data_IF_306902979346
#
_entry.id   IF_306902979346
#
_cell.length_a   1.000
_cell.length_b   1.000
_cell.length_c   1.000
_cell.angle_alpha   90.00
_cell.angle_beta   90.00
_cell.angle_gamma   90.00
#
_symmetry.space_group_name_H-M   'P 1'
#
loop_
_entity.id
_entity.type
_entity.pdbx_description
1 polymer ?
#
# COMPACT_ATOMS: atom_id res chain seq x y z
N UNK A 1 22.94 25.88 0.14
CA UNK A 1 22.29 24.82 -1.14
C UNK A 1 21.96 23.45 0.53
N UNK A 2 22.67 23.53 1.11
CA UNK A 2 22.12 22.40 2.28
C UNK A 2 21.12 22.79 2.71
N UNK A 3 20.93 24.16 3.38
CA UNK A 3 20.33 24.77 4.06
C UNK A 3 18.31 24.90 3.35
N UNK A 4 18.93 25.07 2.28
CA UNK A 4 17.54 25.34 1.38
C UNK A 4 17.17 23.85 1.07
N UNK A 5 17.39 22.84 1.14
CA UNK A 5 17.26 21.33 1.40
C UNK A 5 16.47 20.77 2.63
N UNK A 6 17.32 21.41 3.92
CA UNK A 6 16.50 21.43 4.91
C UNK A 6 15.47 22.29 5.25
N UNK A 7 15.54 23.49 4.76
CA UNK A 7 14.00 24.06 4.65
C UNK A 7 13.06 23.77 3.93
N UNK A 8 12.97 22.99 2.70
CA UNK A 8 11.79 22.23 1.90
C UNK A 8 11.14 20.93 2.87
N UNK A 9 12.54 19.91 3.19
CA UNK A 9 11.76 18.91 4.16
C UNK A 9 11.36 19.71 5.37
N UNK A 10 11.38 20.36 5.75
CA UNK A 10 10.73 21.26 6.85
C UNK A 10 9.34 21.38 6.69
N UNK A 11 9.38 22.11 5.83
CA UNK A 11 8.32 22.43 4.64
C UNK A 11 7.02 21.56 4.08
N UNK A 12 7.65 20.58 3.90
CA UNK A 12 6.86 19.47 3.26
C UNK A 12 6.06 19.16 4.67
N UNK A 13 6.61 18.73 5.51
CA UNK A 13 6.10 18.04 6.72
C UNK A 13 5.02 18.95 7.37
N UNK A 14 4.90 20.42 7.09
CA UNK A 14 4.14 21.45 7.78
C UNK A 14 2.84 21.74 6.29
N UNK A 15 3.10 20.99 5.41
CA UNK A 15 2.04 21.30 4.12
C UNK A 15 0.45 20.94 4.34
N UNK A 16 -0.43 20.93 4.34
CA UNK A 16 -1.40 20.78 3.95
C UNK A 16 -1.67 19.43 2.86
N UNK A 17 -2.85 18.41 2.79
CA UNK A 17 -2.86 17.54 1.81
C UNK A 17 -3.46 18.47 0.49
N UNK A 18 -3.90 19.46 0.52
CA UNK A 18 -3.93 20.38 -0.34
C UNK A 18 -3.24 21.08 -1.38
N UNK A 19 -1.59 21.03 -0.50
CA UNK A 19 -1.12 22.05 -0.93
C UNK A 19 0.08 20.76 -1.60
N UNK A 20 0.25 19.49 -0.94
CA UNK A 20 0.52 18.50 -1.10
C UNK A 20 0.08 18.10 -2.66
N UNK A 21 -1.05 17.92 -2.92
CA UNK A 21 -2.04 17.72 -3.65
C UNK A 21 -1.60 18.41 -5.03
N UNK A 22 -1.06 19.69 -4.64
CA UNK A 22 -1.09 20.86 -6.10
C UNK A 22 0.24 20.72 -6.34
N UNK A 23 1.18 20.57 -5.73
CA UNK A 23 2.89 20.10 -5.60
C UNK A 23 3.08 18.56 -6.50
N UNK A 24 2.16 17.52 -6.11
CA UNK A 24 2.38 16.00 -6.62
C UNK A 24 1.55 16.00 -8.16
N UNK A 25 0.53 16.54 -8.37
CA UNK A 25 -0.11 16.46 -9.41
C UNK A 25 0.81 16.64 -10.93
N UNK A 26 1.45 17.75 -11.07
CA UNK A 26 2.53 17.38 -11.83
C UNK A 26 3.27 16.32 -12.16
N UNK A 27 3.77 15.85 -11.22
CA UNK A 27 4.56 14.16 -11.53
C UNK A 27 3.66 13.54 -11.33
N UNK A 28 2.54 13.49 -10.66
CA UNK A 28 1.80 12.34 -10.89
C UNK A 28 1.10 11.89 -12.58
N UNK A 29 1.02 13.33 -13.25
CA UNK A 29 0.73 13.54 -14.95
C UNK A 29 1.95 13.11 -15.60
N UNK A 30 3.07 13.21 -15.08
CA UNK A 30 4.36 12.64 -16.07
C UNK A 30 4.46 11.36 -15.71
N UNK A 31 3.91 10.50 -15.18
CA UNK A 31 3.65 9.07 -15.16
C UNK A 31 2.18 8.43 -16.09
N UNK A 32 1.67 9.42 -16.18
CA UNK A 32 0.06 9.03 -16.73
C UNK A 32 -0.71 9.05 -15.67
N UNK A 33 -0.82 9.54 -14.59
CA UNK A 33 -1.78 9.23 -13.42
C UNK A 33 -2.75 10.26 -13.61
N UNK A 34 -3.61 10.29 -13.74
CA UNK A 34 -5.07 11.21 -13.50
C UNK A 34 -5.75 10.48 -12.36
N UNK A 35 -5.50 11.59 -11.41
CA UNK A 35 -6.60 11.66 -9.85
C UNK A 35 -6.96 12.52 -9.67
N UNK A 36 -8.11 12.74 -8.44
CA UNK A 36 -8.42 13.99 -7.99
C UNK A 36 -7.38 14.57 -7.12
N UNK A 37 -7.24 15.72 -7.08
CA UNK A 37 -6.58 16.57 -6.12
C UNK A 37 -6.76 15.90 -4.47
N UNK A 38 -7.77 15.46 -4.06
CA UNK A 38 -8.48 14.94 -2.77
C UNK A 38 -7.53 13.74 -3.21
N UNK A 39 -7.53 12.60 -3.71
CA UNK A 39 -6.72 11.16 -3.76
C UNK A 39 -5.37 11.66 -3.80
N UNK A 40 -4.66 12.46 -4.75
CA UNK A 40 -3.20 13.14 -4.66
C UNK A 40 -2.54 13.28 -3.16
N UNK A 41 -3.52 14.75 -2.64
CA UNK A 41 -3.40 14.69 -1.34
C UNK A 41 -3.13 13.86 -0.12
N UNK A 42 -4.25 12.95 -0.09
CA UNK A 42 -4.40 12.04 0.69
C UNK A 42 -2.71 10.69 0.31
N UNK A 43 -2.46 10.54 -0.80
CA UNK A 43 -1.35 9.76 -1.11
C UNK A 43 -0.17 10.52 -0.34
N UNK A 44 -0.20 11.81 -0.93
CA UNK A 44 0.65 12.91 -0.03
C UNK A 44 1.32 12.76 0.71
N UNK A 45 0.18 12.58 1.66
CA UNK A 45 -0.22 12.85 3.44
C UNK A 45 0.33 11.80 3.55
N UNK A 46 -0.16 10.94 3.68
CA UNK A 46 0.25 9.46 4.18
C UNK A 46 1.61 9.01 4.55
N UNK A 47 2.35 9.89 3.41
CA UNK A 47 3.98 9.38 2.91
C UNK A 47 4.90 10.56 3.34
N UNK A 48 3.95 11.84 3.47
CA UNK A 48 5.03 12.80 3.79
C UNK A 48 5.82 13.40 4.49
N UNK A 49 6.00 11.96 6.07
CA UNK A 49 6.94 11.99 6.73
C UNK A 49 8.20 11.14 6.36
N UNK A 50 8.14 10.33 5.41
CA UNK A 50 9.14 9.96 4.97
C UNK A 50 9.86 10.22 3.60
N UNK A 51 9.20 11.13 3.02
CA UNK A 51 9.72 12.09 1.75
C UNK A 51 10.77 13.19 1.93
N UNK A 52 11.85 13.41 1.73
CA UNK A 52 12.02 14.43 1.64
C UNK A 52 12.47 15.45 0.79
N UNK A 53 12.30 14.77 -0.08
CA UNK A 53 11.42 15.95 -1.85
C UNK A 53 10.79 15.65 -2.53
N UNK A 54 9.22 16.25 -2.65
CA UNK A 54 8.38 16.49 -3.41
C UNK A 54 8.48 15.34 -4.61
N UNK A 55 9.48 14.90 -5.56
CA UNK A 55 9.82 13.75 -6.11
C UNK A 55 10.12 12.49 -5.30
N UNK A 56 10.48 12.38 -3.93
CA UNK A 56 10.21 10.91 -3.83
C UNK A 56 9.06 10.66 -3.68
N UNK A 57 7.71 11.10 -3.73
CA UNK A 57 6.65 10.89 -3.30
C UNK A 57 5.48 9.87 -4.33
N UNK A 58 6.42 10.16 -5.54
CA UNK A 58 6.38 8.97 -6.50
C UNK A 58 6.67 7.41 -6.29
N UNK A 59 8.13 7.21 -5.75
CA UNK A 59 8.06 6.10 -5.36
C UNK A 59 8.14 5.01 -3.85
N UNK A 60 7.21 6.12 -3.02
CA UNK A 60 6.66 6.04 -2.13
C UNK A 60 5.23 6.23 -2.01
N UNK A 61 4.46 6.46 -3.20
CA UNK A 61 3.08 6.40 -2.98
C UNK A 61 2.53 5.56 -4.60
N UNK A 62 3.38 5.33 -5.88
CA UNK A 62 3.15 4.29 -6.68
C UNK A 62 2.15 3.80 -6.33
N UNK A 63 2.39 2.53 -5.47
CA UNK A 63 1.68 1.42 -5.41
C UNK A 63 0.15 1.71 -5.08
N UNK A 64 -0.36 2.75 -4.75
CA UNK A 64 -1.91 3.80 -4.45
C UNK A 64 -2.49 3.59 -6.08
N UNK A 65 -1.67 3.79 -7.09
CA UNK A 65 -2.23 4.50 -7.74
C UNK A 65 -1.69 3.32 -9.43
N UNK A 66 -0.37 2.25 -9.51
CA UNK A 66 -0.42 1.35 -10.40
C UNK A 66 0.01 0.30 -9.38
N UNK A 67 -0.69 -0.80 -9.67
CA UNK A 67 -0.79 -2.14 -9.66
C UNK A 67 0.49 -2.82 -9.67
N UNK A 68 1.18 -3.72 -8.48
CA UNK A 68 2.56 -4.26 -8.79
C UNK A 68 3.12 -5.20 -9.68
N UNK A 69 3.75 -4.68 -11.27
CA UNK A 69 4.02 -5.22 -11.89
C UNK A 69 4.59 -6.85 -12.04
N UNK A 70 5.56 -6.62 -10.82
CA UNK A 70 7.08 -7.42 -10.23
C UNK A 70 6.87 -7.42 -8.46
N UNK A 71 7.28 -8.50 -8.47
CA UNK A 71 7.59 -9.22 -6.36
C UNK A 71 8.56 -9.09 -6.38
N UNK A 72 9.11 -8.38 -5.27
CA UNK A 72 10.42 -8.21 -4.77
C UNK A 72 10.64 -9.79 -4.68
N UNK A 73 11.89 -10.54 -5.00
CA UNK A 73 12.70 -11.59 -4.86
C UNK A 73 12.56 -12.27 -3.03
N UNK A 74 13.53 -10.93 -2.73
CA UNK A 74 13.30 -11.46 -1.22
C UNK A 74 12.35 -11.99 -0.43
N UNK A 75 11.50 -10.69 -0.76
CA UNK A 75 9.62 -11.04 -0.16
C UNK A 75 8.89 -12.15 -0.20
N UNK A 76 9.29 -12.83 -1.46
CA UNK A 76 8.40 -13.96 -2.14
C UNK A 76 9.04 -14.78 -1.76
N UNK A 77 10.59 -15.00 -1.72
CA UNK A 77 11.27 -16.30 -1.35
C UNK A 77 10.94 -16.51 0.44
N UNK A 78 10.72 -15.02 1.03
CA UNK A 78 10.71 -15.19 2.76
C UNK A 78 8.95 -15.55 3.21
N UNK A 79 7.78 -15.39 2.37
CA UNK A 79 6.64 -14.80 2.44
C UNK A 79 5.04 -16.13 1.69
N UNK A 80 6.14 -16.03 0.32
CA UNK A 80 5.26 -17.14 -0.41
C UNK A 80 5.74 -18.00 -0.97
N UNK A 81 5.23 -19.14 0.66
CA UNK A 81 5.76 -19.84 0.10
C UNK A 81 5.17 -20.69 1.41
N UNK A 82 4.84 -22.49 1.48
CA UNK A 82 4.26 -22.90 2.71
C UNK A 82 3.30 -22.93 2.43
N UNK A 83 2.35 -22.69 3.39
CA UNK A 83 0.70 -22.43 3.65
C UNK A 83 0.18 -20.70 3.89
N UNK A 84 0.96 -19.79 3.16
CA UNK A 84 0.71 -18.37 3.29
C UNK A 84 -0.35 -18.37 1.81
N UNK A 85 0.46 -19.06 0.38
CA UNK A 85 -0.79 -18.92 -0.39
C UNK A 85 -2.62 -19.48 -0.38
N UNK A 86 -2.65 -20.10 0.87
CA UNK A 86 -3.98 -20.85 0.97
C UNK A 86 -4.67 -19.66 2.34
N UNK A 87 -3.68 -19.23 2.84
CA UNK A 87 -3.94 -18.08 4.00
C UNK A 87 -4.47 -16.99 3.65
N UNK A 88 -3.67 -16.62 1.96
CA UNK A 88 -4.24 -15.39 1.50
C UNK A 88 -5.12 -15.51 0.73
N UNK A 89 -5.80 -16.69 0.20
CA UNK A 89 -6.80 -16.98 -0.84
C UNK A 89 -8.17 -16.74 1.14
N UNK A 90 -7.58 -17.40 1.98
CA UNK A 90 -8.76 -17.11 3.09
C UNK A 90 -9.03 -15.57 2.98
N UNK A 91 -7.50 -14.72 3.58
CA UNK A 91 -7.82 -13.71 3.35
C UNK A 91 -8.86 -12.79 2.65
N UNK A 92 -8.49 -13.14 1.27
CA UNK A 92 -9.40 -12.48 0.21
C UNK A 92 -10.82 -12.46 0.26
N UNK A 93 -11.57 -13.84 0.88
CA UNK A 93 -12.67 -14.07 1.38
C UNK A 93 -13.43 -13.17 2.48
N UNK A 94 -12.47 -13.20 3.28
CA UNK A 94 -13.18 -12.63 4.55
C UNK A 94 -12.99 -11.07 3.86
N UNK A 95 -11.72 -10.46 3.11
CA UNK A 95 -11.93 -9.13 2.62
C UNK A 95 -13.28 -8.54 1.66
N UNK A 96 -13.32 -9.29 0.94
CA UNK A 96 -14.56 -9.69 -0.20
C UNK A 96 -15.91 -9.63 0.66
N UNK A 97 -16.34 -10.19 1.94
CA UNK A 97 -17.13 -9.86 2.80
C UNK A 97 -17.51 -8.96 3.49
N UNK A 98 -16.15 -7.90 3.28
CA UNK A 98 -16.41 -6.41 4.16
C UNK A 98 -17.27 -5.32 3.59
N UNK A 99 -18.03 -5.02 3.50
CA UNK A 99 -19.28 -4.08 3.38
C UNK A 99 -18.97 -3.05 3.42
N UNK A 100 -17.90 -2.23 4.92
CA UNK A 100 -17.58 -1.09 5.57
C UNK A 100 -16.31 -1.47 5.22
N UNK A 101 -15.63 -0.81 3.84
CA UNK A 101 -13.89 -0.86 3.55
C UNK A 101 -12.95 0.34 4.21
N UNK A 102 -13.18 1.05 5.75
CA UNK A 102 -12.72 1.68 5.80
C UNK A 102 -11.50 1.49 6.42
N UNK A 103 -10.61 1.97 7.13
CA UNK A 103 -8.87 1.19 7.84
C UNK A 103 -9.95 0.62 9.12
N UNK A 104 -10.24 1.53 9.85
CA UNK A 104 -11.11 0.87 11.60
C UNK A 104 -11.59 -0.32 11.47
N UNK A 105 -12.66 -0.74 10.22
CA UNK A 105 -13.40 -1.49 10.59
C UNK A 105 -12.91 -2.97 9.88
N UNK A 106 -11.91 -2.29 8.58
CA UNK A 106 -11.33 -3.92 7.74
C UNK A 106 -9.98 -4.21 8.65
N UNK A 107 -9.44 -3.14 9.65
CA UNK A 107 -8.29 -3.71 10.66
C UNK A 107 -9.14 -4.52 11.77
N UNK A 108 -9.98 -4.27 11.96
CA UNK A 108 -10.93 -4.81 13.49
C UNK A 108 -11.12 -6.36 12.98
N UNK A 109 -11.92 -6.86 11.45
CA UNK A 109 -12.23 -7.98 11.21
C UNK A 109 -11.23 -8.43 10.90
N UNK A 110 -10.54 -8.06 10.06
CA UNK A 110 -8.88 -8.69 9.89
C UNK A 110 -8.41 -9.34 11.06
N UNK A 111 -8.04 -8.62 11.90
CA UNK A 111 -7.78 -8.38 13.10
C UNK A 111 -8.11 -9.86 13.53
N UNK A 112 -9.43 -9.94 13.91
CA UNK A 112 -10.39 -10.79 14.68
C UNK A 112 -10.35 -11.92 13.69
N UNK A 113 -10.17 -12.19 12.20
CA UNK A 113 -9.87 -13.46 11.91
C UNK A 113 -8.61 -14.23 12.21
N UNK A 114 -7.57 -12.85 12.49
CA UNK A 114 -5.92 -13.40 12.51
C UNK A 114 -6.17 -14.73 13.76
N UNK A 115 -6.57 -13.91 14.92
CA UNK A 115 -7.08 -14.26 16.19
C UNK A 115 -7.39 -15.42 16.35
N UNK A 116 -8.63 -15.51 15.62
CA UNK A 116 -9.62 -17.01 15.12
C UNK A 116 -8.65 -18.00 14.51
N UNK A 117 -8.04 -17.90 13.58
CA UNK A 117 -7.20 -18.88 13.05
C UNK A 117 -5.77 -18.85 13.99
N UNK A 118 -5.27 -18.35 14.81
CA UNK A 118 -3.59 -18.52 15.16
C UNK A 118 -2.90 -18.01 14.51
N UNK A 119 -3.26 -17.79 13.70
CA UNK A 119 -1.66 -16.60 12.49
C UNK A 119 -1.41 -16.07 13.35
N UNK A 120 -0.10 -15.13 12.69
CA UNK A 120 0.75 -14.52 13.16
C UNK A 120 0.63 -13.34 12.32
N UNK A 121 0.57 -12.06 13.05
CA UNK A 121 0.10 -10.68 12.43
C UNK A 121 1.21 -10.40 11.31
N UNK A 122 2.27 -10.39 11.82
CA UNK A 122 3.58 -10.05 10.73
C UNK A 122 3.28 -11.29 9.38
N UNK A 123 2.71 -12.63 9.43
CA UNK A 123 2.98 -13.23 8.29
C UNK A 123 1.74 -12.69 7.52
N UNK A 124 0.67 -12.47 8.13
CA UNK A 124 -0.59 -12.25 7.21
C UNK A 124 0.05 -10.78 6.59
N UNK A 125 0.31 -9.46 7.11
CA UNK A 125 0.60 -8.00 6.99
C UNK A 125 1.52 -8.27 6.02
N UNK A 126 2.75 -9.51 6.03
CA UNK A 126 3.45 -8.86 4.90
C UNK A 126 3.58 -9.85 3.43
N UNK A 127 2.36 -11.26 3.87
CA UNK A 127 1.57 -11.41 2.58
C UNK A 127 1.29 -11.13 1.87
N UNK A 128 0.21 -10.15 2.79
CA UNK A 128 -1.23 -9.25 2.01
C UNK A 128 0.20 -7.72 1.22
N UNK A 129 0.84 -7.08 1.62
CA UNK A 129 2.06 -6.24 1.24
C UNK A 129 2.19 -6.58 -0.01
N UNK A 130 3.11 -8.43 -0.11
CA UNK A 130 3.62 -8.75 -1.15
C UNK A 130 2.69 -8.96 -2.33
N UNK A 131 1.46 -8.72 -2.15
CA UNK A 131 0.07 -8.82 -3.12
C UNK A 131 -0.12 -7.12 -3.30
N UNK A 132 -0.05 -6.28 -2.70
CA UNK A 132 -0.71 -4.82 -2.57
C UNK A 132 0.67 -4.26 -3.27
N UNK A 133 1.44 -4.43 -2.66
CA UNK A 133 2.75 -3.09 -2.95
C UNK A 133 4.06 -4.11 -3.58
N UNK A 134 4.25 -5.37 -3.57
CA UNK A 134 4.80 -5.78 -4.31
C UNK A 134 6.49 -5.64 -3.81
N UNK A 135 6.59 -5.45 -2.82
CA UNK A 135 8.17 -5.18 -1.74
C UNK A 135 7.78 -5.17 -0.33
N UNK A 136 8.73 -4.84 0.60
CA UNK A 136 8.70 -5.06 1.64
C UNK A 136 8.66 -3.69 2.48
N UNK A 137 8.16 -2.86 1.78
CA UNK A 137 7.90 -1.52 2.51
C UNK A 137 7.10 -0.96 1.58
N UNK A 138 6.71 0.31 2.86
CA UNK A 138 5.10 1.27 2.61
C UNK A 138 4.75 1.38 3.63
N UNK A 139 3.39 2.31 3.70
CA UNK A 139 2.22 2.53 4.78
C UNK A 139 2.04 1.14 5.43
N UNK A 140 0.90 1.54 6.55
CA UNK A 140 0.13 0.42 6.78
C UNK A 140 -0.54 -0.52 5.75
N UNK A 141 -0.90 -1.90 6.11
CA UNK A 141 -1.67 -2.49 4.57
C UNK A 141 -2.94 -1.89 4.99
N UNK A 142 -3.74 -1.34 6.01
CA UNK A 142 -5.27 -0.78 6.06
C UNK A 142 -4.90 0.56 5.41
N UNK A 143 -4.01 1.50 5.78
CA UNK A 143 -3.90 2.84 4.78
C UNK A 143 -3.98 2.42 3.25
N UNK A 144 -3.73 1.47 2.65
CA UNK A 144 -3.43 0.81 1.08
C UNK A 144 -4.86 0.81 1.10
N UNK A 145 -5.34 -0.80 1.60
CA UNK A 145 -6.79 -1.06 1.48
C UNK A 145 -7.81 -0.15 1.11
N UNK A 146 -7.94 0.89 2.46
CA UNK A 146 -8.76 2.05 2.27
C UNK A 146 -8.30 2.60 1.22
N UNK A 147 -7.11 3.19 0.94
CA UNK A 147 -7.12 4.04 -0.31
C UNK A 147 -7.54 3.50 -1.52
N UNK A 148 -6.68 2.24 -1.74
CA UNK A 148 -7.51 1.55 -3.53
C UNK A 148 -8.41 1.22 -3.20
N UNK A 149 -9.52 0.20 -1.66
CA UNK A 149 -10.54 0.15 -2.26
C UNK A 149 -10.22 -1.55 -2.08
N UNK A 150 -11.87 -2.10 -2.31
CA UNK A 150 -11.77 -3.65 -1.93
C UNK A 150 -11.84 -4.27 -3.04
N UNK A 151 -12.57 -3.79 -4.25
CA UNK A 151 -12.36 -4.29 -5.47
C UNK A 151 -10.99 -4.27 -6.25
N UNK A 152 -10.29 -2.93 -5.90
CA UNK A 152 -8.21 -3.25 -6.13
C UNK A 152 -7.85 -4.32 -5.65
N UNK A 153 -8.09 -3.95 -4.25
CA UNK A 153 -7.29 -4.91 -3.05
C UNK A 153 -7.56 -6.72 -3.70
N UNK A 154 -8.92 -7.21 -3.95
CA UNK A 154 -9.08 -8.39 -4.23
C UNK A 154 -8.49 -8.76 -5.45
N UNK A 155 -8.40 -7.61 -6.76
CA UNK A 155 -7.85 -7.60 -7.60
C UNK A 155 -6.14 -7.89 -7.51
N UNK A 156 -5.00 -7.71 -6.70
CA UNK A 156 -4.00 -7.59 -6.55
C UNK A 156 -3.66 -8.94 -6.10
N UNK A 157 -4.53 -8.78 -4.72
CA UNK A 157 -4.65 -10.24 -4.34
C UNK A 157 -4.19 -11.93 -5.31
N UNK A 158 -5.59 -11.55 -6.29
CA UNK A 158 -5.73 -12.34 -7.24
C UNK A 158 -4.64 -12.39 -8.65
N UNK A 159 -4.27 -11.39 -8.83
CA UNK A 159 -2.55 -11.38 -9.77
C UNK A 159 -1.68 -11.95 -8.96
N UNK A 160 -1.14 -11.56 -7.81
CA UNK A 160 -0.37 -12.62 -7.15
C UNK A 160 -0.70 -14.02 -7.06
N UNK A 161 -2.01 -14.51 -6.70
CA UNK A 161 -1.95 -15.79 -6.73
C UNK A 161 -1.97 -16.32 -8.34
N UNK A 162 -2.29 -15.95 -9.32
CA UNK A 162 -2.25 -16.39 -10.38
C UNK A 162 -0.75 -16.10 -11.63
N UNK A 163 -0.32 -15.32 -10.69
CA UNK A 163 0.89 -14.80 -11.48
C UNK A 163 2.32 -15.30 -10.82
N UNK A 164 2.17 -15.89 -9.50
CA UNK A 164 3.79 -16.14 -8.81
C UNK A 164 3.46 -17.33 -8.15
N UNK A 165 4.11 -18.18 -8.70
CA UNK A 165 4.29 -19.20 -7.78
C UNK A 165 5.02 -19.77 -6.74
N UNK A 166 4.35 -20.34 -5.73
CA UNK A 166 4.86 -20.27 -4.14
C UNK A 166 6.04 -20.96 -4.75
N UNK A 167 7.21 -20.83 -3.67
CA UNK A 167 8.55 -21.21 -3.24
C UNK A 167 7.89 -22.60 -1.93
N UNK A 168 8.97 -23.53 -2.26
CA UNK A 168 8.45 -24.88 -1.21
C UNK A 168 9.38 -24.64 0.31
#
# INVERSE_FOLDING_TARGET
VGSEMCIRDRYMHHKSDAELAALYQPILREHGIEVSDELAGRAAGIMKERATFITDLWELTSFFFVAPAQYDEKQAKKYWKGDNPAMLRELREVLAGIDDFSLENTERIVHGWIEQKGYSLGQVMNTLRLALVGAGKGPGMYDVTSFIGKEETLRRIDNLLRNLKPGE
#
